data_IF_966460102260
#
_entry.id   IF_966460102260
#
_cell.length_a   1.000
_cell.length_b   1.000
_cell.length_c   1.000
_cell.angle_alpha   90.00
_cell.angle_beta   90.00
_cell.angle_gamma   90.00
#
_symmetry.space_group_name_H-M   'P 1'
#
loop_
_entity.id
_entity.type
_entity.pdbx_description
1 polymer ?
#
# COMPACT_ATOMS: atom_id res chain seq x y z
N UNK A 1 15.44 9.78 -1.54
CA UNK A 1 16.84 9.96 -1.61
C UNK A 1 17.32 11.07 -2.70
N UNK A 2 17.18 12.24 -2.49
CA UNK A 2 18.36 12.79 -3.52
C UNK A 2 19.50 13.00 -4.18
N UNK A 3 19.84 12.35 -4.83
CA UNK A 3 21.05 11.97 -5.75
C UNK A 3 21.88 13.46 -6.05
N UNK A 4 21.87 14.11 -5.59
CA UNK A 4 21.91 15.58 -5.94
C UNK A 4 21.55 16.56 -6.21
N UNK A 5 21.67 18.19 -6.26
CA UNK A 5 20.31 19.26 -7.01
C UNK A 5 20.11 18.79 -8.43
N UNK A 6 19.20 18.39 -8.16
CA UNK A 6 18.40 18.48 -9.83
C UNK A 6 18.41 20.02 -10.31
N UNK A 7 19.59 19.84 -11.50
CA UNK A 7 19.77 20.71 -12.33
C UNK A 7 18.47 22.01 -13.15
N UNK A 8 17.25 21.32 -12.78
CA UNK A 8 16.35 22.17 -13.08
C UNK A 8 15.70 22.74 -12.51
N UNK A 9 15.01 23.94 -12.19
CA UNK A 9 14.98 25.20 -12.13
C UNK A 9 13.91 25.05 -11.49
N UNK A 10 13.34 24.22 -11.04
CA UNK A 10 12.18 23.64 -9.16
C UNK A 10 11.94 22.74 -8.78
N UNK A 11 11.77 22.63 -7.48
CA UNK A 11 11.68 21.39 -6.38
C UNK A 11 10.20 20.49 -7.16
N UNK A 12 10.83 19.57 -7.99
CA UNK A 12 10.40 18.65 -8.37
C UNK A 12 10.73 17.18 -8.50
N UNK A 13 10.54 16.36 -8.38
CA UNK A 13 10.88 14.67 -8.55
C UNK A 13 10.29 14.60 -9.78
N UNK A 14 11.61 13.93 -10.53
CA UNK A 14 12.02 13.36 -12.27
C UNK A 14 12.83 12.17 -11.88
N UNK A 15 12.89 11.72 -12.97
CA UNK A 15 13.03 10.94 -13.92
C UNK A 15 14.65 10.74 -14.79
N UNK A 16 15.00 12.10 -14.71
CA UNK A 16 16.06 12.60 -16.08
C UNK A 16 17.29 12.10 -15.69
N UNK A 17 18.36 11.40 -15.54
CA UNK A 17 19.39 11.12 -15.48
C UNK A 17 19.45 10.31 -14.44
N UNK A 18 18.79 10.95 -13.44
CA UNK A 18 18.74 9.99 -11.97
C UNK A 18 17.00 9.79 -11.74
N UNK A 19 16.69 8.42 -11.42
CA UNK A 19 15.24 8.30 -11.06
C UNK A 19 15.49 9.35 -9.13
N UNK A 20 14.47 9.49 -9.37
CA UNK A 20 13.85 10.39 -7.83
C UNK A 20 12.82 9.71 -7.37
N UNK A 21 13.23 9.99 -6.16
CA UNK A 21 12.00 9.04 -5.15
C UNK A 21 11.39 9.88 -3.57
N UNK A 22 10.26 9.64 -3.51
CA UNK A 22 9.76 10.55 -2.33
C UNK A 22 9.60 8.91 -0.95
N UNK A 23 10.37 9.05 0.04
CA UNK A 23 9.82 7.62 1.12
C UNK A 23 8.71 8.35 1.92
N UNK A 24 7.59 7.41 2.17
CA UNK A 24 6.66 7.82 3.20
C UNK A 24 6.65 6.79 4.25
N UNK A 25 6.43 7.18 5.59
CA UNK A 25 6.38 6.35 6.63
C UNK A 25 5.51 6.47 7.14
N UNK A 26 4.42 5.41 7.98
CA UNK A 26 3.62 5.40 9.00
C UNK A 26 3.50 4.84 10.08
N UNK A 27 3.17 5.36 11.15
CA UNK A 27 3.84 4.67 12.47
C UNK A 27 3.00 2.57 12.45
N UNK A 28 1.97 2.67 11.24
CA UNK A 28 0.90 1.29 10.97
C UNK A 28 0.76 1.04 9.83
N UNK A 29 0.72 0.17 9.05
CA UNK A 29 0.28 -0.59 7.89
C UNK A 29 -1.06 0.32 7.41
N UNK A 30 -0.53 0.55 5.96
CA UNK A 30 -1.14 1.41 5.51
C UNK A 30 -1.93 1.35 3.86
N UNK A 31 -2.67 0.97 3.45
CA UNK A 31 -3.14 0.75 2.21
C UNK A 31 -3.05 1.80 1.49
N UNK A 32 -2.07 2.71 0.16
CA UNK A 32 -2.46 4.09 -0.52
C UNK A 32 -3.24 3.75 -1.67
N UNK A 33 -4.33 4.32 -0.99
CA UNK A 33 -5.59 4.06 -2.28
C UNK A 33 -5.81 4.96 -3.08
N UNK A 34 -5.07 6.01 -3.23
CA UNK A 34 -5.02 7.50 -3.91
C UNK A 34 -3.52 8.13 -3.80
N UNK A 35 -3.47 8.70 -5.29
CA UNK A 35 -2.28 10.05 -4.96
C UNK A 35 -2.44 11.40 -5.95
N UNK A 36 -2.60 12.20 -5.29
CA UNK A 36 -2.86 13.66 -5.87
C UNK A 36 -1.39 13.77 -6.45
N UNK A 37 -1.43 14.57 -7.72
CA UNK A 37 -0.33 15.06 -8.69
C UNK A 37 -0.73 17.18 -8.18
N UNK A 38 0.39 17.79 -8.15
CA UNK A 38 0.36 19.16 -8.11
C UNK A 38 1.26 19.48 -8.96
N UNK A 39 1.69 19.22 -9.75
CA UNK A 39 2.92 19.30 -10.78
C UNK A 39 2.02 19.63 -12.64
N UNK A 40 1.95 20.58 -12.84
CA UNK A 40 1.21 21.31 -13.84
C UNK A 40 1.32 21.34 -15.56
N UNK A 41 2.69 21.41 -15.35
CA UNK A 41 3.63 21.08 -16.55
C UNK A 41 4.30 19.99 -17.59
N UNK A 42 3.91 19.08 -18.11
CA UNK A 42 4.58 18.14 -18.47
C UNK A 42 3.59 16.73 -18.46
N UNK A 43 3.85 15.22 -18.97
CA UNK A 43 3.38 14.51 -18.61
C UNK A 43 4.06 14.00 -16.94
N UNK A 44 3.28 12.91 -16.05
CA UNK A 44 4.03 12.97 -14.99
C UNK A 44 3.15 10.97 -14.61
N UNK A 45 4.38 10.48 -14.99
CA UNK A 45 4.25 8.73 -14.63
C UNK A 45 4.64 8.89 -13.33
N UNK A 46 4.53 8.19 -12.65
CA UNK A 46 5.45 7.70 -11.32
C UNK A 46 4.74 5.93 -11.35
N UNK A 47 5.87 5.54 -10.44
CA UNK A 47 5.98 4.32 -9.87
C UNK A 47 5.63 4.03 -8.53
N UNK A 48 4.99 3.07 -7.82
CA UNK A 48 4.20 2.75 -6.35
C UNK A 48 5.42 1.75 -6.27
N UNK A 49 5.71 2.00 -4.87
CA UNK A 49 6.74 0.46 -4.21
C UNK A 49 5.84 0.47 -2.61
N UNK A 50 6.10 -0.65 -2.39
CA UNK A 50 5.53 -0.88 -0.83
C UNK A 50 7.08 -1.84 -0.42
N UNK A 51 7.31 -1.93 1.15
CA UNK A 51 8.33 -2.08 1.30
C UNK A 51 7.93 -3.67 1.87
N UNK A 52 8.48 -4.73 1.63
CA UNK A 52 7.73 -5.90 2.84
C UNK A 52 9.02 -7.02 3.56
N UNK A 53 10.28 -6.06 3.61
CA UNK A 53 11.05 -6.58 4.57
C UNK A 53 10.89 -6.45 5.63
N UNK A 54 12.24 -6.87 6.82
CA UNK A 54 11.77 -6.93 8.36
C UNK A 54 12.76 -5.40 8.06
N UNK A 55 12.20 -4.74 9.10
CA UNK A 55 13.12 -3.77 10.19
C UNK A 55 12.64 -2.42 9.44
N UNK A 56 14.16 -1.47 9.48
CA UNK A 56 13.71 -0.51 8.57
C UNK A 56 14.67 -0.59 7.47
N UNK A 57 13.85 0.18 6.10
CA UNK A 57 14.46 -0.37 5.03
C UNK A 57 15.84 0.51 4.75
N UNK A 58 16.68 -0.20 4.00
CA UNK A 58 17.85 0.39 4.03
C UNK A 58 17.93 0.59 2.52
N UNK A 59 18.27 2.18 1.93
CA UNK A 59 17.98 2.69 0.61
C UNK A 59 19.80 2.58 0.56
N UNK A 60 19.98 2.39 -0.54
CA UNK A 60 21.20 2.65 -0.78
C UNK A 60 21.81 2.34 -2.72
N UNK A 61 22.54 3.59 -3.30
CA UNK A 61 22.65 3.65 -4.19
C UNK A 61 21.63 4.36 -5.05
N UNK A 62 21.00 4.22 -6.42
CA UNK A 62 20.26 4.86 -7.16
C UNK A 62 18.64 4.05 -6.65
N UNK A 63 17.77 5.35 -6.81
CA UNK A 63 16.48 4.65 -6.60
C UNK A 63 15.90 3.73 -7.24
N UNK A 64 16.51 3.22 -8.65
CA UNK A 64 16.03 2.42 -9.64
C UNK A 64 16.98 1.16 -9.24
N UNK A 65 17.67 1.09 -9.09
CA UNK A 65 19.31 -0.31 -8.05
C UNK A 65 17.84 -0.51 -6.72
N UNK A 66 18.10 -0.28 -5.87
CA UNK A 66 17.18 -0.23 -4.91
C UNK A 66 16.02 -0.83 -5.19
N UNK A 67 15.32 -0.45 -6.26
CA UNK A 67 13.56 -0.91 -6.64
C UNK A 67 13.57 -2.15 -7.02
N UNK A 68 14.47 -2.23 -7.94
CA UNK A 68 14.72 -3.72 -8.80
C UNK A 68 15.31 -4.36 -8.11
N UNK A 69 16.13 -3.98 -6.92
CA UNK A 69 17.14 -4.89 -6.11
C UNK A 69 15.90 -6.41 -5.42
N UNK A 70 15.42 -7.75 -5.27
CA UNK A 70 14.11 -8.28 -4.76
C UNK A 70 15.36 -8.22 -3.14
N UNK A 71 16.38 -8.43 -3.13
CA UNK A 71 16.92 -8.49 -1.73
C UNK A 71 16.74 -7.12 -1.04
N UNK A 72 16.29 -5.98 -1.59
CA UNK A 72 16.67 -5.20 -0.64
C UNK A 72 15.11 -4.26 -0.01
N UNK A 73 13.90 -5.71 0.22
CA UNK A 73 12.56 -5.76 0.56
C UNK A 73 11.91 -4.87 -0.09
N UNK A 74 12.19 -4.51 -1.57
CA UNK A 74 10.93 -3.15 -2.01
C UNK A 74 10.24 -4.55 -3.14
N UNK A 75 9.02 -4.18 -3.45
CA UNK A 75 7.84 -4.36 -3.87
C UNK A 75 7.14 -3.68 -4.81
N UNK A 76 6.95 -3.63 -6.33
CA UNK A 76 6.74 -2.97 -7.30
C UNK A 76 5.22 -3.10 -6.91
N UNK A 77 4.34 -2.69 -6.88
CA UNK A 77 2.65 -2.08 -6.46
C UNK A 77 2.08 -1.55 -7.70
N UNK A 78 2.91 -0.66 -8.39
CA UNK A 78 2.32 -0.87 -9.90
C UNK A 78 3.29 0.98 -10.43
N UNK A 79 2.94 0.82 -11.74
CA UNK A 79 3.32 2.02 -12.61
C UNK A 79 1.83 2.56 -13.06
N UNK A 80 1.96 4.07 -13.13
CA UNK A 80 0.72 5.18 -13.08
C UNK A 80 1.05 5.84 -14.00
N UNK A 81 0.85 6.25 -15.09
CA UNK A 81 0.65 7.36 -15.49
C UNK A 81 -0.60 7.81 -16.23
N UNK A 82 -0.48 9.08 -17.19
CA UNK A 82 -1.03 10.26 -17.50
C UNK A 82 -1.83 10.78 -16.09
N UNK A 83 -1.15 11.07 -15.02
CA UNK A 83 -1.94 11.47 -14.22
C UNK A 83 -1.76 12.71 -13.92
N UNK A 84 -3.01 13.18 -14.52
CA UNK A 84 -2.87 15.08 -14.53
C UNK A 84 -3.21 15.62 -13.71
N UNK A 85 -3.41 16.53 -13.57
CA UNK A 85 -3.43 17.72 -12.61
C UNK A 85 -4.71 17.71 -12.43
N UNK A 86 -5.71 17.48 -11.19
CA UNK A 86 -7.05 17.37 -11.52
C UNK A 86 -7.52 18.58 -10.27
N UNK A 87 -7.53 19.44 -10.70
CA UNK A 87 -8.52 20.63 -9.57
C UNK A 87 -9.99 20.27 -9.07
N UNK A 88 -9.98 19.24 -9.70
CA UNK A 88 -11.79 18.88 -9.52
C UNK A 88 -12.15 17.56 -8.91
N UNK A 89 -11.17 16.72 -8.72
CA UNK A 89 -10.47 15.71 -7.93
C UNK A 89 -9.26 15.03 -7.56
N UNK A 90 -8.86 15.37 -6.23
CA UNK A 90 -7.73 15.49 -6.04
C UNK A 90 -6.55 14.58 -5.98
N UNK A 91 -6.84 13.35 -6.53
CA UNK A 91 -6.18 12.43 -6.12
C UNK A 91 -6.58 11.00 -7.15
N UNK A 92 -5.68 10.37 -7.73
CA UNK A 92 -5.74 9.34 -8.88
C UNK A 92 -5.65 7.72 -8.25
N UNK A 93 -6.69 7.07 -8.10
CA UNK A 93 -6.89 5.60 -7.84
C UNK A 93 -5.56 4.94 -7.97
N UNK A 94 -4.55 4.31 -7.08
CA UNK A 94 -3.69 3.44 -7.18
C UNK A 94 -3.70 2.12 -6.61
N UNK A 95 -3.43 1.20 -6.48
CA UNK A 95 -2.94 0.35 -5.63
C UNK A 95 -3.95 -0.85 -5.53
N UNK A 96 -4.80 -1.31 -6.44
CA UNK A 96 -5.83 -1.97 -6.93
C UNK A 96 -6.02 -3.05 -6.44
N UNK A 97 -4.94 -3.76 -5.96
CA UNK A 97 -4.85 -4.95 -5.60
C UNK A 97 -4.98 -5.01 -3.84
N UNK A 98 -4.97 -3.18 -3.22
CA UNK A 98 -5.05 -3.06 -1.40
C UNK A 98 -3.99 -3.33 -1.22
N UNK A 99 -2.97 -3.68 -1.45
CA UNK A 99 -1.69 -4.27 -0.53
C UNK A 99 -1.02 -3.26 0.22
N UNK A 100 -0.93 -3.84 1.86
CA UNK A 100 -0.52 -2.83 2.56
C UNK A 100 0.42 -2.67 3.08
N UNK A 101 2.02 -1.51 3.49
CA UNK A 101 2.82 -1.44 3.81
C UNK A 101 2.78 -0.06 4.93
N UNK A 102 4.16 0.22 5.90
CA UNK A 102 3.81 0.85 6.39
C UNK A 102 5.03 1.81 6.05
N UNK A 103 5.58 1.53 4.90
CA UNK A 103 6.69 2.18 4.24
C UNK A 103 6.47 1.92 2.77
N UNK A 104 6.25 3.42 2.21
CA UNK A 104 6.32 3.42 0.78
C UNK A 104 7.24 4.48 0.34
N UNK A 105 7.55 3.89 -1.40
CA UNK A 105 8.01 4.67 -2.18
C UNK A 105 7.37 5.18 -3.43
N UNK A 106 7.62 6.53 -3.76
CA UNK A 106 6.83 6.51 -4.72
C UNK A 106 8.02 7.63 -5.56
N UNK A 107 8.15 7.07 -6.87
CA UNK A 107 9.28 7.72 -7.60
C UNK A 107 8.92 8.04 -9.21
N UNK A 108 9.62 8.96 -9.70
CA UNK A 108 9.30 8.97 -11.31
C UNK A 108 9.07 7.33 -11.90
N UNK A 109 8.27 7.86 -13.04
CA UNK A 109 8.70 5.90 -13.86
C UNK A 109 10.13 5.90 -14.43
N UNK A 110 10.24 4.58 -13.96
CA UNK A 110 11.75 4.22 -14.50
C UNK A 110 11.18 2.86 -15.17
N UNK A 111 12.07 2.65 -16.98
CA UNK A 111 11.27 1.89 -17.69
C UNK A 111 12.00 0.32 -17.55
N UNK A 112 12.57 0.11 -16.24
CA UNK A 112 13.25 -0.98 -15.68
C UNK A 112 12.60 -1.68 -14.62
N UNK A 113 11.23 -0.98 -14.27
CA UNK A 113 9.75 -1.36 -13.41
C UNK A 113 8.89 -1.99 -14.00
N UNK A 114 9.28 -2.11 -15.29
CA UNK A 114 8.02 -2.82 -16.23
C UNK A 114 6.93 -1.97 -16.81
N UNK A 115 5.88 -2.11 -17.31
CA UNK A 115 4.57 -1.98 -17.64
C UNK A 115 3.49 -0.91 -17.13
N UNK A 116 2.61 -0.30 -17.60
CA UNK A 116 1.72 0.55 -17.06
C UNK A 116 0.53 -0.61 -16.26
N UNK A 117 0.44 -0.27 -14.76
CA UNK A 117 -1.34 -0.81 -14.54
C UNK A 117 -1.97 0.08 -14.87
N UNK A 118 -2.14 1.64 -15.12
CA UNK A 118 -3.17 2.51 -15.95
C UNK A 118 -2.19 3.39 -16.50
N UNK A 119 -3.00 4.01 -17.54
CA UNK A 119 -2.41 5.10 -18.47
C UNK A 119 -1.44 4.78 -19.06
N UNK A 120 -0.74 6.11 -19.76
CA UNK A 120 0.35 5.61 -21.01
C UNK A 120 1.48 5.82 -19.82
N UNK A 121 2.49 5.15 -19.39
CA UNK A 121 3.80 5.57 -19.12
C UNK A 121 5.04 5.53 -20.54
N UNK A 122 5.75 5.81 -20.37
CA UNK A 122 7.17 6.81 -21.04
C UNK A 122 8.13 7.24 -20.16
N UNK A 123 9.42 7.07 -20.80
CA UNK A 123 10.50 7.75 -19.65
C UNK A 123 11.00 8.60 -20.58
N UNK A 124 11.16 10.04 -19.51
CA UNK A 124 12.08 11.05 -20.32
C UNK A 124 11.25 12.49 -19.75
N UNK A 125 9.93 12.33 -19.33
CA UNK A 125 9.50 13.51 -19.07
C UNK A 125 8.72 13.62 -17.56
N UNK A 126 9.06 12.75 -16.70
CA UNK A 126 8.39 12.09 -15.38
C UNK A 126 8.96 13.19 -14.33
N UNK A 127 7.76 14.52 -14.20
CA UNK A 127 8.00 15.46 -13.03
C UNK A 127 7.03 15.49 -12.72
N UNK A 128 6.76 15.42 -10.83
CA UNK A 128 6.05 15.70 -10.60
C UNK A 128 5.94 15.89 -9.16
N UNK A 129 5.07 16.67 -8.51
CA UNK A 129 4.79 16.95 -7.02
C UNK A 129 3.63 16.65 -6.47
N UNK A 130 3.74 15.76 -5.12
CA UNK A 130 2.67 14.76 -4.72
C UNK A 130 2.19 16.09 -4.16
N UNK A 131 0.52 16.04 -4.26
CA UNK A 131 -0.20 17.25 -3.68
C UNK A 131 -0.68 16.67 -2.74
N UNK A 132 -1.30 15.40 -2.56
CA UNK A 132 -2.19 14.68 -1.53
C UNK A 132 -1.92 12.72 -1.86
N UNK A 133 -1.79 11.80 -0.82
CA UNK A 133 -1.60 10.71 -0.38
C UNK A 133 -3.18 10.56 0.40
N UNK A 134 -3.29 9.68 -0.03
CA UNK A 134 -4.63 9.31 0.63
C UNK A 134 -4.77 7.72 0.85
N UNK A 135 -5.04 6.80 2.00
CA UNK A 135 -5.04 5.35 2.48
C UNK A 135 -6.10 5.53 3.48
N UNK A 136 -6.05 3.74 3.35
CA UNK A 136 -6.92 3.03 4.43
C UNK A 136 -6.09 2.10 5.59
N UNK A 137 -6.41 2.19 6.80
CA UNK A 137 -5.57 1.24 7.38
C UNK A 137 -5.70 -0.38 7.12
N UNK A 138 -4.22 -0.77 6.90
CA UNK A 138 -4.16 -2.22 6.97
C UNK A 138 -4.51 -3.02 8.00
N UNK A 139 -5.56 -3.35 8.53
CA UNK A 139 -6.05 -3.95 9.63
C UNK A 139 -5.80 -5.55 9.89
N UNK A 140 -5.41 -6.55 8.98
CA UNK A 140 -5.43 -7.95 8.36
C UNK A 140 -4.37 -8.18 7.45
N UNK A 141 -3.38 -8.96 7.90
CA UNK A 141 -2.60 -10.12 6.95
C UNK A 141 -2.02 -8.72 6.22
N UNK A 142 -1.12 -8.49 5.11
CA UNK A 142 -0.66 -8.28 4.03
C UNK A 142 -1.79 -7.78 2.85
N UNK A 143 -2.11 -6.71 3.08
CA UNK A 143 -4.06 -7.13 2.93
C UNK A 143 -3.81 -7.14 1.36
N UNK A 144 -4.47 -8.18 0.99
CA UNK A 144 -4.66 -7.90 -0.85
C UNK A 144 -5.84 -8.02 -0.56
N UNK A 145 -6.97 -7.17 -0.46
CA UNK A 145 -8.50 -7.37 -0.69
C UNK A 145 -9.01 -6.63 0.28
N UNK A 146 -9.69 -5.30 -0.62
CA UNK A 146 -10.49 -4.02 -0.04
C UNK A 146 -11.19 -4.61 0.98
N UNK A 147 -10.32 -3.72 1.72
CA UNK A 147 -10.93 -3.56 3.36
C UNK A 147 -12.60 -2.87 3.49
N UNK A 148 -13.38 -3.79 3.28
CA UNK A 148 -14.77 -3.26 3.72
C UNK A 148 -15.51 -3.98 4.84
N UNK A 149 -15.13 -3.76 6.00
CA UNK A 149 -16.12 -4.21 7.57
C UNK A 149 -14.80 -4.73 8.36
N UNK A 150 -14.92 -4.28 9.01
CA UNK A 150 -13.93 -5.17 10.46
C UNK A 150 -14.71 -6.32 10.59
N UNK A 151 -13.74 -7.52 11.12
CA UNK A 151 -13.57 -8.94 11.15
C UNK A 151 -13.20 -8.71 12.82
N UNK A 152 -13.80 -8.20 13.46
CA UNK A 152 -14.01 -8.87 14.84
C UNK A 152 -13.78 -9.66 15.08
N UNK A 153 -12.31 -10.11 15.56
CA UNK A 153 -12.63 -11.42 15.94
C UNK A 153 -14.24 -12.36 17.06
N UNK A 154 -14.94 -12.83 16.10
CA UNK A 154 -16.49 -13.12 16.91
C UNK A 154 -15.93 -13.73 17.86
N UNK A 155 -16.21 -12.84 19.39
CA UNK A 155 -15.61 -13.04 20.48
C UNK A 155 -15.84 -14.84 20.88
N UNK A 156 -14.83 -15.45 21.88
CA UNK A 156 -14.98 -16.63 22.36
C UNK A 156 -15.62 -17.09 22.90
N UNK A 157 -16.74 -15.82 23.49
CA UNK A 157 -18.22 -15.93 24.09
C UNK A 157 -19.17 -16.69 23.19
N UNK A 158 -19.02 -16.41 21.96
CA UNK A 158 -19.78 -17.46 21.11
C UNK A 158 -19.85 -18.73 21.38
N UNK A 159 -18.54 -19.43 21.28
CA UNK A 159 -18.21 -20.67 21.33
C UNK A 159 -18.61 -20.93 22.40
N UNK A 160 -17.90 -20.13 23.43
CA UNK A 160 -18.37 -20.61 25.09
C UNK A 160 -19.74 -20.41 25.28
N UNK A 161 -20.43 -19.90 24.88
CA UNK A 161 -22.08 -19.78 25.05
C UNK A 161 -22.70 -21.00 24.26
N UNK A 162 -22.18 -21.03 23.38
CA UNK A 162 -23.01 -22.76 22.48
C UNK A 162 -22.28 -23.89 23.16
N UNK A 163 -21.18 -23.97 23.79
CA UNK A 163 -20.59 -24.89 24.64
C UNK A 163 -21.95 -25.08 25.69
N UNK A 164 -21.52 -23.80 26.51
CA UNK A 164 -22.01 -23.72 27.95
C UNK A 164 -23.72 -24.53 27.62
N UNK A 165 -24.32 -24.27 26.69
CA UNK A 165 -25.59 -24.43 26.44
C UNK A 165 -26.34 -26.42 25.98
N UNK A 166 -24.80 -26.68 25.29
CA UNK A 166 -24.81 -28.05 24.85
C UNK A 166 -24.58 -29.06 26.23
N UNK A 167 -23.41 -28.45 27.10
CA UNK A 167 -23.16 -28.81 28.69
C UNK A 167 -24.74 -29.21 29.80
N UNK A 168 -25.41 -27.84 29.29
CA UNK A 168 -26.45 -27.93 30.39
C UNK A 168 -27.65 -28.77 30.35
N UNK A 169 -27.80 -28.91 28.56
CA UNK A 169 -28.73 -29.82 27.76
C UNK A 169 -28.47 -31.14 28.18
N UNK A 170 -27.10 -31.70 28.15
CA UNK A 170 -26.60 -32.76 28.26
C UNK A 170 -26.85 -33.20 30.04
N UNK A 171 -26.83 -32.34 31.04
CA UNK A 171 -26.67 -32.77 32.20
C UNK A 171 -28.16 -32.88 32.57
N UNK A 172 -28.89 -32.21 31.92
CA UNK A 172 -30.23 -32.21 32.25
C UNK A 172 -30.82 -33.44 31.67
N UNK A 173 -30.53 -34.43 30.37
CA UNK A 173 -30.68 -35.84 30.61
C UNK A 173 -29.92 -36.62 31.15
N UNK A 174 -29.05 -36.44 31.56
CA UNK A 174 -28.35 -37.19 32.86
C UNK A 174 -29.13 -37.60 33.92
N UNK A 175 -29.92 -36.94 34.65
CA UNK A 175 -30.54 -36.52 35.99
C UNK A 175 -31.97 -37.30 35.66
N UNK A 176 -32.99 -36.98 34.53
CA UNK A 176 -34.06 -38.23 33.89
C UNK A 176 -33.60 -39.65 33.93
N UNK A 177 -32.15 -40.25 33.87
CA UNK A 177 -31.79 -41.52 33.69
C UNK A 177 -31.59 -42.19 34.92
N UNK A 178 -31.70 -41.78 36.03
CA UNK A 178 -30.70 -42.28 37.52
C UNK A 178 -31.83 -41.84 38.38
N UNK A 179 -33.46 -41.58 37.93
CA UNK A 179 -34.70 -41.80 38.27
C UNK A 179 -35.63 -42.52 38.93
N UNK A 180 -35.04 -44.01 38.29
CA UNK A 180 -35.98 -45.26 38.17
C UNK A 180 -35.11 -45.99 38.93
N UNK A 181 -34.74 -46.42 40.08
CA UNK A 181 -34.61 -47.40 41.18
C UNK A 181 -35.92 -47.38 42.14
#
# INVERSE_FOLDING_TARGET
MDNGPSTDSGDKINGVGNTEAVLLKFSSSVILNSIGIGYVSGDSDISLFRYTGTGVPTLTGTAAATMTNAGMGWQLVGNYGDLAVNSSAPSNAVNSTGVGSSWWLISAYNTSFGSANKGTVDQGNDYFKIYAVAGSACTTGDCGGRNQGARIPEPGSLALVAAGLVGAFGVRRRRTLNGKA
#
